data_IF_775647114074
#
_entry.id   IF_775647114074
#
_cell.length_a   1.000
_cell.length_b   1.000
_cell.length_c   1.000
_cell.angle_alpha   90.00
_cell.angle_beta   90.00
_cell.angle_gamma   90.00
#
_symmetry.space_group_name_H-M   'P 1'
#
loop_
_entity.id
_entity.type
_entity.pdbx_description
1 polymer ?
#
# COMPACT_ATOMS: atom_id res chain seq x y z
N UNK A 1 7.26 -14.03 -4.93
CA UNK A 1 8.38 -13.13 -4.33
C UNK A 1 9.73 -13.72 -4.28
N UNK A 2 10.83 -13.36 -4.69
CA UNK A 2 12.01 -13.99 -5.43
C UNK A 2 13.26 -12.64 -4.52
N UNK A 3 14.59 -13.75 -4.60
CA UNK A 3 15.36 -12.27 -3.93
C UNK A 3 16.58 -12.55 -5.41
N UNK A 4 17.44 -11.16 -5.23
CA UNK A 4 18.13 -11.18 -6.67
C UNK A 4 19.30 -11.08 -6.18
N UNK A 5 20.26 -12.16 -7.05
CA UNK A 5 21.70 -12.72 -6.47
C UNK A 5 22.47 -11.79 -8.17
N UNK A 6 23.76 -12.33 -7.59
CA UNK A 6 24.88 -11.86 -8.74
C UNK A 6 25.16 -12.95 -9.10
N UNK A 7 25.49 -13.03 -10.70
CA UNK A 7 25.74 -14.09 -11.82
C UNK A 7 26.71 -15.16 -11.13
N UNK A 8 27.35 -15.32 -9.85
CA UNK A 8 27.85 -16.31 -9.60
C UNK A 8 27.37 -17.33 -8.48
N UNK A 9 25.75 -16.92 -8.37
CA UNK A 9 24.38 -17.30 -7.67
C UNK A 9 24.61 -17.68 -6.34
N UNK A 10 25.61 -16.71 -5.52
CA UNK A 10 25.93 -16.81 -3.92
C UNK A 10 26.22 -15.81 -3.83
N UNK A 11 26.36 -14.50 -4.27
CA UNK A 11 26.45 -13.17 -3.62
C UNK A 11 25.15 -12.40 -3.46
N UNK A 12 24.56 -11.81 -2.72
CA UNK A 12 23.46 -11.16 -2.87
C UNK A 12 23.64 -9.78 -3.99
N UNK A 13 22.92 -9.42 -4.38
CA UNK A 13 23.06 -8.14 -5.51
C UNK A 13 22.88 -7.65 -4.30
N UNK A 14 23.36 -5.56 -4.33
CA UNK A 14 23.30 -4.53 -3.70
C UNK A 14 21.87 -4.18 -3.45
N UNK A 15 20.98 -4.49 -4.00
CA UNK A 15 20.09 -4.06 -3.63
C UNK A 15 18.46 -5.57 -2.51
N UNK A 16 19.48 -6.60 -2.61
CA UNK A 16 18.69 -7.62 -2.14
C UNK A 16 18.63 -7.03 -0.47
N UNK A 17 18.20 -6.64 0.19
CA UNK A 17 17.88 -6.20 1.42
C UNK A 17 16.93 -7.61 2.12
N UNK A 18 16.73 -8.43 1.85
CA UNK A 18 16.22 -9.39 2.46
C UNK A 18 17.20 -10.17 2.88
N UNK A 19 18.03 -10.58 2.00
CA UNK A 19 19.49 -11.20 2.61
C UNK A 19 20.25 -10.46 3.93
N UNK A 20 19.87 -9.33 4.43
CA UNK A 20 20.43 -8.62 5.37
C UNK A 20 19.56 -9.09 6.69
N UNK A 21 18.82 -9.61 6.65
CA UNK A 21 17.23 -10.01 7.85
C UNK A 21 17.69 -11.63 8.52
N UNK A 22 17.63 -11.61 9.76
CA UNK A 22 17.81 -12.62 10.26
C UNK A 22 16.76 -13.30 10.47
N UNK A 23 16.05 -14.53 9.75
CA UNK A 23 14.91 -15.58 10.26
C UNK A 23 14.95 -15.71 11.67
N UNK A 24 13.83 -14.98 12.22
CA UNK A 24 13.60 -15.25 14.06
C UNK A 24 12.17 -15.54 13.85
N UNK A 25 11.78 -16.79 14.10
CA UNK A 25 10.43 -17.35 14.15
C UNK A 25 9.50 -16.52 15.28
N UNK A 26 10.22 -16.07 16.49
CA UNK A 26 9.48 -15.30 17.64
C UNK A 26 9.07 -13.97 17.67
N UNK A 27 10.09 -13.59 16.36
CA UNK A 27 10.03 -11.51 16.22
C UNK A 27 8.27 -11.61 15.24
N UNK A 28 7.56 -10.37 16.10
CA UNK A 28 6.44 -10.48 15.39
C UNK A 28 6.58 -8.55 15.11
N UNK A 29 5.81 -8.49 13.61
CA UNK A 29 5.22 -7.02 13.44
C UNK A 29 3.90 -6.39 12.93
N UNK A 30 3.91 -5.33 13.06
CA UNK A 30 3.21 -4.79 12.42
C UNK A 30 3.27 -3.65 11.80
N UNK A 31 2.97 -3.18 10.08
CA UNK A 31 3.59 -2.38 8.94
C UNK A 31 2.35 -1.82 8.62
N UNK A 32 1.81 -0.32 9.21
CA UNK A 32 0.50 0.36 8.48
C UNK A 32 1.26 1.11 7.36
N UNK A 33 0.97 0.43 6.19
CA UNK A 33 1.17 1.05 4.91
C UNK A 33 0.22 2.12 4.23
N UNK A 34 0.70 3.11 4.30
CA UNK A 34 -0.05 4.41 3.74
C UNK A 34 0.24 4.86 2.64
N UNK A 35 -0.83 4.94 1.23
CA UNK A 35 -0.52 4.98 0.10
C UNK A 35 -1.72 6.39 -1.08
N UNK A 36 -1.21 6.84 -1.71
CA UNK A 36 -2.18 7.23 -2.97
C UNK A 36 -2.07 7.32 -3.96
N UNK A 37 -3.82 7.24 -4.10
CA UNK A 37 -4.03 6.81 -5.61
C UNK A 37 -3.76 8.19 -6.10
N UNK A 38 -3.30 8.03 -7.80
CA UNK A 38 -3.35 8.77 -8.84
C UNK A 38 -4.00 8.58 -10.32
N UNK A 39 -3.74 9.41 -10.79
CA UNK A 39 -4.19 9.21 -12.66
C UNK A 39 -3.91 10.27 -13.40
N UNK A 40 -3.13 10.34 -14.41
CA UNK A 40 -3.09 11.41 -14.97
C UNK A 40 -1.98 12.25 -14.49
N UNK A 41 -0.99 11.90 -13.79
CA UNK A 41 -0.17 12.76 -12.85
C UNK A 41 -0.77 13.62 -11.61
N UNK A 42 -2.23 13.40 -11.03
CA UNK A 42 -3.45 13.99 -10.19
C UNK A 42 -3.47 13.17 -9.24
N UNK A 43 -3.21 13.63 -8.17
CA UNK A 43 -3.90 12.72 -6.62
C UNK A 43 -5.37 12.66 -7.59
N UNK A 44 -6.23 11.42 -7.03
CA UNK A 44 -7.30 11.20 -7.19
C UNK A 44 -8.17 12.13 -6.12
N UNK A 45 -9.25 12.18 -6.74
CA UNK A 45 -10.08 13.03 -5.92
C UNK A 45 -10.07 14.46 -5.58
N UNK A 46 -8.65 15.23 -6.20
CA UNK A 46 -8.89 16.22 -6.16
C UNK A 46 -9.14 17.18 -7.35
N UNK A 47 -9.17 18.42 -7.45
CA UNK A 47 -9.66 19.40 -8.67
C UNK A 47 -8.41 18.81 -9.82
N UNK A 48 -9.19 19.52 -11.01
CA UNK A 48 -8.37 19.32 -12.18
C UNK A 48 -6.94 20.29 -11.89
N UNK A 49 -7.56 21.49 -11.03
CA UNK A 49 -6.36 22.33 -10.83
C UNK A 49 -6.36 22.74 -9.47
N UNK A 50 -5.24 23.21 -8.93
CA UNK A 50 -5.26 23.75 -7.47
C UNK A 50 -4.92 22.83 -6.45
N UNK A 51 -6.09 22.90 -5.07
CA UNK A 51 -6.27 22.04 -4.03
C UNK A 51 -7.49 21.83 -3.40
N UNK A 52 -8.17 20.74 -3.31
CA UNK A 52 -8.94 20.11 -2.29
C UNK A 52 -9.16 20.94 -0.98
N UNK A 53 -10.49 21.34 -0.31
CA UNK A 53 -10.72 21.94 0.73
C UNK A 53 -9.53 21.09 1.68
N UNK A 54 -9.56 22.01 3.19
CA UNK A 54 -8.71 21.89 3.98
C UNK A 54 -8.85 20.35 4.37
N UNK A 55 -7.97 19.78 5.06
CA UNK A 55 -8.19 18.31 5.81
C UNK A 55 -9.03 18.29 6.78
N UNK A 56 -9.75 17.31 6.72
CA UNK A 56 -10.32 17.41 8.45
C UNK A 56 -11.61 16.20 7.96
N UNK A 57 -12.55 16.44 6.43
CA UNK A 57 -13.70 15.30 6.48
C UNK A 57 -12.76 14.05 5.91
N UNK A 58 -11.87 13.28 5.52
CA UNK A 58 -11.14 12.74 4.59
C UNK A 58 -10.75 11.37 5.53
N UNK A 59 -10.16 11.60 6.61
CA UNK A 59 -9.99 10.48 7.60
C UNK A 59 -11.66 9.73 7.93
N UNK A 60 -11.00 8.37 7.76
CA UNK A 60 -12.02 7.89 7.75
C UNK A 60 -13.46 7.92 7.50
N UNK A 61 -13.20 8.26 6.59
CA UNK A 61 -14.58 9.59 5.70
C UNK A 61 -15.32 8.36 4.96
N UNK A 62 -16.86 8.89 4.85
CA UNK A 62 -17.62 7.99 3.82
C UNK A 62 -17.85 8.96 3.15
N UNK A 63 -19.08 8.54 2.22
CA UNK A 63 -20.33 9.09 0.99
C UNK A 63 -18.87 9.57 -0.20
N UNK A 64 -19.48 9.93 -1.31
CA UNK A 64 -18.94 10.64 -2.95
C UNK A 64 -18.14 11.24 -2.69
N UNK A 65 -18.89 12.40 -1.27
CA UNK A 65 -17.98 13.53 -1.64
C UNK A 65 -16.55 14.00 -0.76
N UNK A 66 -15.82 12.66 0.04
CA UNK A 66 -15.25 12.36 0.81
C UNK A 66 -14.03 11.36 0.33
N UNK A 67 -14.86 10.44 -0.42
CA UNK A 67 -14.15 9.53 -0.87
C UNK A 67 -14.08 8.99 -2.25
N UNK A 68 -14.94 9.84 -3.04
CA UNK A 68 -15.24 9.20 -4.29
C UNK A 68 -15.77 8.27 -4.77
N UNK A 69 -15.88 7.84 -6.27
CA UNK A 69 -16.57 6.53 -7.01
C UNK A 69 -16.04 5.43 -7.09
N UNK A 70 -14.95 5.39 -6.68
CA UNK A 70 -13.78 4.36 -7.15
C UNK A 70 -12.57 4.04 -6.02
N UNK A 71 -12.15 4.80 -5.15
CA UNK A 71 -11.12 4.85 -4.45
C UNK A 71 -11.49 3.61 -3.56
N UNK A 72 -12.23 3.87 -2.88
CA UNK A 72 -12.95 2.27 -1.85
C UNK A 72 -13.05 1.26 -2.51
N UNK A 73 -13.58 1.24 -3.85
CA UNK A 73 -13.55 0.01 -4.49
C UNK A 73 -12.31 -0.65 -4.98
N UNK A 74 -11.44 -0.14 -5.09
CA UNK A 74 -10.04 -0.46 -5.09
C UNK A 74 -9.37 -0.86 -3.74
N UNK A 75 -9.57 0.08 -2.57
CA UNK A 75 -9.06 -0.62 -1.31
C UNK A 75 -9.73 -1.40 -1.35
N UNK A 76 -10.77 -2.02 -1.29
CA UNK A 76 -11.75 -3.29 -0.81
C UNK A 76 -11.37 -4.46 -1.69
N UNK A 77 -11.52 -4.38 -2.79
CA UNK A 77 -11.04 -5.67 -3.82
C UNK A 77 -9.21 -5.57 -3.64
N UNK A 78 -8.40 -4.77 -2.91
CA UNK A 78 -6.98 -5.09 -2.76
C UNK A 78 -7.33 -6.09 -1.50
N UNK A 79 -7.97 -5.88 -0.11
CA UNK A 79 -7.91 -6.36 0.79
C UNK A 79 -8.53 -8.05 0.89
N UNK A 80 -9.37 -7.74 -0.14
CA UNK A 80 -9.94 -9.46 -0.75
C UNK A 80 -9.40 -10.50 -0.89
N UNK A 81 -8.21 -9.60 -2.06
CA UNK A 81 -7.48 -10.18 -3.26
C UNK A 81 -5.81 -10.41 -2.48
N UNK A 82 -5.83 -10.04 -1.16
CA UNK A 82 -4.33 -10.06 0.44
C UNK A 82 -5.05 -10.89 0.69
N UNK A 83 -6.16 -10.99 1.46
CA UNK A 83 -6.52 -12.24 2.36
C UNK A 83 -6.68 -13.42 1.32
N UNK A 84 -7.23 -13.37 0.01
CA UNK A 84 -7.68 -14.29 -0.53
C UNK A 84 -5.99 -15.00 -1.24
N UNK A 85 -4.51 -14.14 -1.45
CA UNK A 85 -3.47 -14.75 -1.65
C UNK A 85 -2.70 -15.29 -0.29
N UNK A 86 -3.53 -15.16 1.35
CA UNK A 86 -2.78 -15.48 2.47
C UNK A 86 -2.01 -14.57 3.40
N UNK A 87 -2.14 -13.25 2.82
CA UNK A 87 -1.36 -12.36 3.35
C UNK A 87 -2.05 -11.64 4.45
N UNK A 88 -1.51 -11.87 5.23
CA UNK A 88 -2.03 -11.31 6.88
C UNK A 88 -2.39 -10.03 7.06
N UNK A 89 -3.62 -9.46 5.74
CA UNK A 89 -3.87 -7.52 6.11
C UNK A 89 -4.50 -7.36 7.06
N UNK A 90 -4.79 -6.67 8.35
CA UNK A 90 -6.05 -6.69 9.30
C UNK A 90 -6.90 -5.39 9.33
N UNK A 91 -6.51 -4.65 8.50
CA UNK A 91 -7.30 -3.54 8.34
C UNK A 91 -7.22 -2.48 7.06
N UNK A 92 -8.18 -1.63 7.39
CA UNK A 92 -7.66 -0.10 5.73
C UNK A 92 -8.52 0.68 6.85
N UNK A 93 -8.21 2.19 6.09
CA UNK A 93 -8.62 2.88 6.85
C UNK A 93 -8.48 4.15 5.23
N UNK A 94 -9.44 5.18 5.57
CA UNK A 94 -9.34 6.16 4.74
C UNK A 94 -8.66 7.97 5.06
#
# INVERSE_FOLDING_TARGET
LCEVMMPDGVTPHVSNKRATILDDEGAWFGFEQEYFFYKDGRPLGFPETGYPAPQGPYYTGVGYKNVGSVARQIVEEHLDQCLAAGINHEGINA
#
